data_IF_777024696536
#
_entry.id   IF_777024696536
#
_cell.length_a   1.000
_cell.length_b   1.000
_cell.length_c   1.000
_cell.angle_alpha   90.00
_cell.angle_beta   90.00
_cell.angle_gamma   90.00
#
_symmetry.space_group_name_H-M   'P 1'
#
loop_
_entity.id
_entity.type
_entity.pdbx_description
1 polymer ?
#
# COMPACT_ATOMS: atom_id res chain seq x y z
N UNK A 1 9.72 -32.30 77.75
CA UNK A 1 9.84 -30.91 78.13
C UNK A 1 9.78 -31.00 76.35
N UNK A 2 8.25 -30.95 75.83
CA UNK A 2 8.35 -30.72 73.67
C UNK A 2 8.77 -29.79 73.62
N UNK A 3 9.31 -29.55 72.99
CA UNK A 3 9.28 -28.39 72.20
C UNK A 3 9.09 -28.67 70.17
N UNK A 4 7.42 -27.83 70.41
CA UNK A 4 7.30 -27.79 68.98
C UNK A 4 7.77 -26.55 68.04
N UNK A 5 7.84 -27.18 66.96
CA UNK A 5 8.42 -26.12 65.98
C UNK A 5 7.84 -25.24 65.29
N UNK A 6 7.80 -23.54 65.60
CA UNK A 6 6.59 -22.73 64.94
C UNK A 6 6.88 -23.10 63.66
N UNK A 7 6.39 -23.26 62.59
CA UNK A 7 5.69 -23.41 61.27
C UNK A 7 5.27 -22.24 60.46
N UNK A 8 6.20 -21.64 59.85
CA UNK A 8 6.12 -20.06 59.56
C UNK A 8 5.59 -20.39 58.08
N UNK A 9 3.93 -19.70 58.57
CA UNK A 9 3.38 -19.43 57.76
C UNK A 9 3.35 -17.90 56.41
N UNK A 10 4.14 -18.29 55.54
CA UNK A 10 4.09 -17.23 54.62
C UNK A 10 3.05 -17.21 54.08
N UNK A 11 2.44 -15.52 54.04
CA UNK A 11 1.52 -15.51 53.01
C UNK A 11 1.47 -15.67 51.79
N UNK A 12 0.46 -16.16 51.15
CA UNK A 12 0.31 -16.38 50.17
C UNK A 12 0.57 -14.70 48.86
N UNK A 13 1.68 -14.20 48.55
CA UNK A 13 1.48 -13.30 47.42
C UNK A 13 0.39 -13.58 45.96
N UNK A 14 -0.72 -13.29 46.34
CA UNK A 14 -1.67 -13.21 45.82
C UNK A 14 -1.11 -12.25 44.58
N UNK A 15 -0.84 -12.54 43.31
CA UNK A 15 -0.65 -12.20 41.87
C UNK A 15 -2.09 -11.77 41.95
N UNK A 16 -2.12 -10.44 41.93
CA UNK A 16 -3.47 -9.55 41.09
C UNK A 16 -3.09 -9.64 39.73
N UNK A 17 -3.79 -10.35 39.34
CA UNK A 17 -4.02 -10.29 37.79
C UNK A 17 -4.71 -9.25 37.44
N UNK A 18 -4.38 -7.96 38.05
CA UNK A 18 -5.45 -6.92 36.99
C UNK A 18 -6.21 -7.49 35.56
N UNK A 19 -7.28 -7.65 35.61
CA UNK A 19 -8.24 -7.70 35.07
C UNK A 19 -7.93 -6.68 34.14
N UNK A 20 -8.12 -6.96 32.93
CA UNK A 20 -7.36 -5.68 32.04
C UNK A 20 -8.66 -5.02 31.42
N UNK A 21 -8.81 -3.62 31.62
CA UNK A 21 -9.67 -3.20 31.40
C UNK A 21 -10.19 -3.01 29.67
N UNK A 22 -11.37 -2.95 29.15
CA UNK A 22 -11.78 -3.30 27.65
C UNK A 22 -12.15 -1.80 27.39
N UNK A 23 -11.46 -1.19 26.08
CA UNK A 23 -11.96 0.31 25.67
C UNK A 23 -13.36 0.36 25.30
N UNK A 24 -14.11 1.20 25.27
CA UNK A 24 -15.26 1.40 25.12
C UNK A 24 -16.17 0.66 26.06
N UNK A 25 -15.73 0.22 26.82
CA UNK A 25 -16.42 -0.62 27.60
C UNK A 25 -17.24 0.03 29.26
N UNK A 26 -16.18 0.73 29.63
CA UNK A 26 -16.52 1.31 30.92
C UNK A 26 -16.24 3.09 31.08
N UNK A 27 -16.84 3.75 31.70
CA UNK A 27 -16.26 5.08 31.90
C UNK A 27 -15.37 5.63 32.90
N UNK A 28 -14.20 5.99 32.85
CA UNK A 28 -13.73 6.85 33.38
C UNK A 28 -12.47 6.05 33.77
N UNK A 29 -11.85 4.97 32.72
CA UNK A 29 -10.33 4.79 32.69
C UNK A 29 -9.65 5.21 32.60
N UNK A 30 -8.66 4.67 33.36
CA UNK A 30 -7.20 5.79 33.41
C UNK A 30 -6.54 4.93 31.65
N UNK A 31 -6.31 6.58 31.01
CA UNK A 31 -6.09 6.42 29.54
C UNK A 31 -4.64 6.06 29.40
N UNK A 32 -3.65 5.65 30.48
CA UNK A 32 -2.55 4.88 30.41
C UNK A 32 -2.72 3.13 30.50
N UNK A 33 -3.60 3.34 31.39
CA UNK A 33 -3.96 1.75 31.44
C UNK A 33 -4.70 1.12 30.10
N UNK A 34 -5.78 1.73 29.48
CA UNK A 34 -6.87 1.49 28.10
C UNK A 34 -6.50 2.62 27.47
N UNK A 35 -6.94 2.84 26.04
CA UNK A 35 -6.92 3.97 24.94
C UNK A 35 -9.04 4.39 25.52
N UNK A 36 -8.07 5.69 25.51
CA UNK A 36 -9.60 6.42 25.80
C UNK A 36 -9.48 8.15 26.05
N UNK A 37 -10.19 8.62 25.45
CA UNK A 37 -11.61 8.58 25.11
C UNK A 37 -11.86 7.60 23.46
N UNK A 38 -10.56 8.01 22.46
CA UNK A 38 -10.10 7.01 21.06
C UNK A 38 -9.82 5.74 21.90
N UNK A 39 -11.00 4.86 21.39
CA UNK A 39 -10.68 3.42 22.15
C UNK A 39 -11.16 2.30 20.81
N UNK A 40 -11.91 3.01 20.18
CA UNK A 40 -12.30 2.22 19.01
C UNK A 40 -11.01 1.95 17.98
N UNK A 41 -10.75 1.20 17.57
CA UNK A 41 -9.89 0.98 16.04
C UNK A 41 -10.67 0.51 15.28
N UNK A 42 -10.26 1.14 13.95
CA UNK A 42 -10.28 0.86 12.86
C UNK A 42 -8.55 -0.14 11.83
N UNK A 43 -8.68 -1.11 12.28
CA UNK A 43 -7.57 -1.62 11.25
C UNK A 43 -7.54 -2.05 9.87
N UNK A 44 -7.32 -1.34 8.50
CA UNK A 44 -6.93 -1.13 7.72
C UNK A 44 -6.65 -2.03 6.77
N UNK A 45 -6.48 -2.83 5.54
CA UNK A 45 -6.25 -3.26 4.80
C UNK A 45 -6.49 -3.19 3.26
N UNK A 46 -5.80 -3.15 2.90
CA UNK A 46 -6.26 -2.76 0.87
C UNK A 46 -5.27 -3.97 0.68
N UNK A 47 -6.10 -4.28 -0.45
CA UNK A 47 -5.84 -5.03 -1.73
C UNK A 47 -5.22 -4.62 -2.76
N UNK A 48 -3.93 -5.15 -3.23
CA UNK A 48 -2.99 -4.73 -4.28
C UNK A 48 -3.10 -5.58 -5.51
N UNK A 49 -3.49 -5.19 -6.79
CA UNK A 49 -3.23 -6.92 -7.50
C UNK A 49 -1.97 -6.87 -7.95
N UNK A 50 -1.13 -6.00 -8.14
CA UNK A 50 -0.01 -5.85 -8.72
C UNK A 50 1.12 -6.34 -7.66
N UNK A 51 1.31 -6.88 -6.37
CA UNK A 51 2.16 -7.18 -5.29
C UNK A 51 1.82 -8.40 -5.07
N UNK A 52 2.86 -9.29 -4.51
CA UNK A 52 2.63 -10.56 -4.21
C UNK A 52 2.48 -11.99 -4.83
N UNK A 53 2.54 -11.51 -6.34
CA UNK A 53 2.87 -12.39 -7.58
C UNK A 53 1.12 -12.93 -7.82
N UNK A 54 0.99 -13.84 -8.41
CA UNK A 54 -0.68 -13.79 -9.25
C UNK A 54 -1.90 -13.67 -9.00
N UNK A 55 -1.55 -13.28 -7.55
CA UNK A 55 -3.16 -13.16 -6.82
C UNK A 55 -3.48 -12.36 -5.95
N UNK A 56 -2.16 -11.19 -6.51
CA UNK A 56 -2.46 -9.99 -5.43
C UNK A 56 -1.42 -10.53 -4.01
N UNK A 57 -1.80 -8.88 -3.30
CA UNK A 57 -1.50 -9.06 -1.97
C UNK A 57 -2.34 -8.02 -1.19
N UNK A 58 -2.58 -8.74 0.23
CA UNK A 58 -3.21 -7.51 1.18
C UNK A 58 -2.47 -7.06 2.15
N UNK A 59 -2.29 -5.76 2.22
CA UNK A 59 -1.58 -5.34 2.83
C UNK A 59 -1.72 -4.13 3.74
N UNK A 60 -1.03 -3.50 4.91
CA UNK A 60 -1.67 -2.43 6.20
C UNK A 60 -1.73 -1.39 5.32
N UNK A 61 -3.00 -1.11 4.80
CA UNK A 61 -3.08 0.39 4.51
C UNK A 61 -2.94 1.47 5.74
N UNK A 62 -3.57 1.24 6.75
CA UNK A 62 -3.62 1.91 8.22
C UNK A 62 -4.56 1.42 9.45
N UNK A 63 -4.43 2.65 10.63
CA UNK A 63 -5.19 2.18 11.53
C UNK A 63 -6.13 3.97 11.64
N UNK A 64 -7.45 3.48 11.77
CA UNK A 64 -8.35 4.35 12.49
C UNK A 64 -8.35 4.63 14.02
N UNK A 65 -8.28 5.57 14.38
CA UNK A 65 -8.67 5.86 15.95
C UNK A 65 -10.09 6.76 15.85
N UNK A 66 -11.05 5.97 16.55
CA UNK A 66 -11.61 6.53 16.66
C UNK A 66 -12.83 6.72 18.12
N UNK A 67 -13.52 7.67 18.56
CA UNK A 67 -14.33 7.68 19.69
C UNK A 67 -15.11 7.02 19.61
N UNK A 68 -15.61 6.17 21.11
CA UNK A 68 -15.93 5.03 21.30
C UNK A 68 -17.78 5.69 21.29
N UNK A 69 -18.16 6.66 21.46
CA UNK A 69 -19.61 6.91 21.40
C UNK A 69 -19.85 7.15 20.59
N UNK A 70 -19.51 8.61 19.65
CA UNK A 70 -19.56 9.10 18.31
C UNK A 70 -19.39 8.67 17.03
N UNK A 71 -18.33 7.49 17.33
CA UNK A 71 -17.88 6.21 16.53
C UNK A 71 -16.58 7.41 14.99
N UNK A 72 -17.13 8.91 15.56
CA UNK A 72 -16.23 9.98 14.50
C UNK A 72 -14.69 9.36 14.95
N UNK A 73 -13.64 9.96 13.68
CA UNK A 73 -12.00 10.26 13.87
C UNK A 73 -11.93 11.01 15.48
N UNK A 74 -11.30 10.48 16.17
CA UNK A 74 -10.25 10.67 17.35
C UNK A 74 -9.35 11.60 16.76
N UNK A 75 -9.54 12.80 16.88
CA UNK A 75 -8.18 13.86 16.26
C UNK A 75 -8.23 15.09 16.94
N UNK A 76 -9.06 15.31 17.98
CA UNK A 76 -9.25 16.69 19.07
C UNK A 76 -8.09 16.64 20.12
N UNK A 77 -7.34 15.40 20.37
CA UNK A 77 -6.42 15.31 21.35
C UNK A 77 -5.58 14.29 21.44
N UNK A 78 -4.45 15.61 20.71
CA UNK A 78 -2.93 14.71 20.87
C UNK A 78 -2.12 14.48 22.12
N UNK A 79 -2.01 13.00 22.04
CA UNK A 79 -0.96 12.24 23.19
C UNK A 79 0.36 12.87 22.97
N UNK A 80 1.09 12.23 21.87
CA UNK A 80 2.31 12.17 21.27
C UNK A 80 2.66 13.28 20.26
N UNK A 81 3.59 14.08 19.80
CA UNK A 81 3.83 14.95 18.70
C UNK A 81 4.36 14.42 17.64
N UNK A 82 4.19 14.78 16.12
CA UNK A 82 4.47 14.75 14.79
C UNK A 82 6.09 14.53 14.69
N UNK A 83 6.56 13.40 13.73
CA UNK A 83 7.17 13.13 12.99
C UNK A 83 7.48 13.00 11.77
N UNK A 84 8.63 13.18 11.30
CA UNK A 84 8.90 12.72 9.60
C UNK A 84 9.05 11.48 9.51
N UNK A 85 8.98 11.04 7.75
CA UNK A 85 9.46 9.97 7.54
C UNK A 85 10.42 9.15 8.09
N UNK A 86 11.93 10.17 7.95
CA UNK A 86 13.12 9.80 8.67
C UNK A 86 13.21 9.41 9.98
N UNK A 87 12.30 10.40 10.58
CA UNK A 87 12.43 10.17 12.19
C UNK A 87 11.75 9.06 12.41
N UNK A 88 10.72 8.70 12.30
CA UNK A 88 9.67 7.37 11.88
C UNK A 88 10.27 5.99 11.78
N UNK A 89 11.27 5.93 10.88
CA UNK A 89 12.09 5.02 10.33
C UNK A 89 13.44 4.99 11.18
N UNK A 90 13.81 5.99 11.36
CA UNK A 90 15.34 5.46 12.41
C UNK A 90 14.55 5.24 13.61
N UNK A 91 13.39 5.39 14.35
CA UNK A 91 12.82 5.31 15.94
C UNK A 91 12.62 3.66 15.35
N UNK A 92 12.03 3.17 14.36
CA UNK A 92 11.24 2.06 14.00
C UNK A 92 12.90 1.11 14.22
N UNK A 93 13.48 1.20 13.35
CA UNK A 93 15.25 0.80 12.96
C UNK A 93 16.23 0.31 14.13
N UNK A 94 16.66 1.54 14.63
CA UNK A 94 16.97 1.35 16.34
C UNK A 94 16.20 0.56 17.45
N UNK A 95 14.89 0.16 17.24
CA UNK A 95 14.30 -0.65 18.02
C UNK A 95 14.42 -1.77 18.27
N UNK A 96 14.72 -2.13 19.37
CA UNK A 96 15.16 -3.84 19.40
C UNK A 96 13.73 -4.63 19.21
N UNK A 97 12.22 -4.29 19.06
CA UNK A 97 11.34 -4.31 18.97
C UNK A 97 11.00 -5.25 17.17
N UNK A 98 11.83 -5.11 16.37
CA UNK A 98 11.88 -4.86 14.99
C UNK A 98 13.12 -6.05 15.02
N UNK A 99 13.52 -6.61 16.11
CA UNK A 99 14.56 -7.73 16.06
C UNK A 99 15.87 -7.44 14.77
N UNK A 100 16.30 -6.55 14.64
CA UNK A 100 17.48 -5.89 13.55
C UNK A 100 16.53 -5.25 12.23
N UNK A 101 17.47 -4.88 11.40
CA UNK A 101 17.34 -4.67 10.38
C UNK A 101 16.51 -5.37 9.04
N UNK A 102 16.25 -6.48 9.10
CA UNK A 102 15.76 -7.94 8.20
C UNK A 102 14.20 -7.87 8.79
N UNK A 103 13.98 -7.43 10.29
CA UNK A 103 12.43 -7.73 10.67
C UNK A 103 12.02 -5.54 10.48
N UNK A 104 12.92 -4.91 10.74
CA UNK A 104 12.20 -3.46 9.97
C UNK A 104 11.61 -3.79 8.19
N UNK A 105 12.52 -4.59 7.51
CA UNK A 105 12.50 -4.68 6.84
C UNK A 105 11.58 -5.73 6.20
N UNK A 106 11.04 -6.49 7.09
CA UNK A 106 9.97 -7.53 6.62
C UNK A 106 8.95 -6.64 7.32
N UNK A 107 8.72 -5.72 8.01
CA UNK A 107 7.60 -5.16 8.38
C UNK A 107 7.29 -3.90 7.78
N UNK A 108 8.05 -3.27 6.88
CA UNK A 108 8.08 -2.25 6.08
C UNK A 108 6.88 -3.19 5.10
N UNK A 109 7.77 -4.22 4.70
CA UNK A 109 7.03 -5.30 3.60
C UNK A 109 5.74 -5.78 3.85
N UNK A 110 4.80 -5.65 4.95
CA UNK A 110 4.13 -5.73 5.23
C UNK A 110 2.87 -4.71 4.82
N UNK A 111 3.05 -3.38 4.58
CA UNK A 111 2.00 -2.24 4.28
C UNK A 111 1.82 -2.83 2.94
N UNK A 112 1.14 -1.82 2.34
CA UNK A 112 0.20 -1.86 0.97
C UNK A 112 1.71 -0.56 0.28
N UNK A 113 1.68 -0.69 -1.03
CA UNK A 113 2.66 0.50 -1.76
C UNK A 113 1.98 1.79 -1.63
N UNK A 114 2.64 2.72 -1.33
CA UNK A 114 2.21 4.08 -1.31
C UNK A 114 1.65 4.63 -2.82
N UNK A 115 1.63 5.67 -3.19
CA UNK A 115 1.63 6.78 -4.74
C UNK A 115 2.76 6.16 -5.30
N UNK A 116 3.01 6.05 -6.59
CA UNK A 116 4.19 6.20 -7.52
C UNK A 116 5.05 7.06 -6.93
N UNK A 117 6.33 7.02 -6.30
CA UNK A 117 7.53 7.50 -5.79
C UNK A 117 7.21 7.63 -4.40
N UNK A 118 6.60 7.45 -3.75
CA UNK A 118 6.57 7.44 -2.56
C UNK A 118 7.00 6.37 -1.55
N UNK A 119 7.94 6.54 -0.63
CA UNK A 119 8.26 5.92 -0.15
C UNK A 119 7.07 4.93 1.00
N UNK A 120 7.89 3.74 1.48
CA UNK A 120 6.55 3.44 3.21
C UNK A 120 6.85 4.46 4.46
N UNK A 121 8.21 4.59 4.29
CA UNK A 121 8.26 5.56 5.62
C UNK A 121 7.32 6.61 5.41
N UNK A 122 6.95 6.99 4.37
CA UNK A 122 5.68 8.12 4.41
C UNK A 122 5.23 8.05 4.38
N UNK A 123 4.48 6.62 4.08
CA UNK A 123 2.68 5.89 4.51
C UNK A 123 2.86 5.90 6.04
N UNK A 124 4.27 5.58 6.74
CA UNK A 124 4.49 5.06 8.21
C UNK A 124 4.56 6.76 8.69
N UNK A 125 4.80 7.79 8.68
CA UNK A 125 4.60 9.28 8.97
C UNK A 125 3.18 9.51 9.07
N UNK A 126 2.70 9.03 7.83
CA UNK A 126 0.95 9.27 7.49
C UNK A 126 0.27 8.90 8.36
N UNK A 127 0.21 7.82 8.57
CA UNK A 127 -0.16 7.14 9.16
C UNK A 127 -0.28 7.10 11.25
N UNK A 128 1.31 7.40 11.62
CA UNK A 128 1.39 7.80 13.18
C UNK A 128 0.69 9.30 12.91
N UNK A 129 0.63 9.74 12.21
CA UNK A 129 0.82 11.55 12.53
C UNK A 129 -1.24 11.85 12.27
N UNK A 130 -2.02 10.76 11.87
CA UNK A 130 -3.00 10.97 11.52
C UNK A 130 -4.45 9.78 12.58
N UNK A 131 -3.35 8.70 12.76
CA UNK A 131 -3.71 8.23 14.38
C UNK A 131 -2.52 7.94 15.42
N UNK A 132 -1.50 7.39 15.12
CA UNK A 132 -0.91 6.56 16.39
C UNK A 132 -0.54 7.64 17.51
N UNK A 133 -0.41 9.40 16.90
CA UNK A 133 -0.26 10.30 18.29
C UNK A 133 -1.99 10.42 19.21
N UNK A 134 -2.83 10.44 18.81
CA UNK A 134 -3.86 10.52 19.17
C UNK A 134 -4.22 9.48 19.96
N UNK A 135 -3.51 8.31 19.87
CA UNK A 135 -3.78 7.39 21.20
C UNK A 135 -3.38 7.30 22.80
N UNK A 136 -3.81 7.47 23.48
CA UNK A 136 -3.46 7.82 25.04
C UNK A 136 -2.51 7.41 25.29
N UNK A 137 -2.29 6.17 25.07
CA UNK A 137 -1.36 5.33 25.46
C UNK A 137 -0.20 5.39 25.58
N UNK A 138 -0.04 6.26 24.46
CA UNK A 138 1.79 6.77 24.23
C UNK A 138 1.59 8.32 24.52
N UNK A 139 0.76 8.42 25.84
CA UNK A 139 0.95 10.35 26.11
C UNK A 139 2.49 9.64 26.97
N UNK A 140 3.50 10.93 27.02
CA UNK A 140 4.29 10.62 27.57
C UNK A 140 4.20 10.76 29.28
N UNK A 141 3.26 11.19 29.86
CA UNK A 141 2.94 10.47 31.44
C UNK A 141 3.12 9.01 31.72
N UNK A 142 2.35 8.52 30.44
CA UNK A 142 2.18 7.10 30.38
C UNK A 142 3.45 6.43 30.10
N UNK A 143 4.37 6.75 29.36
CA UNK A 143 5.91 6.52 28.89
C UNK A 143 6.57 6.42 30.12
N UNK A 144 6.77 6.11 31.41
CA UNK A 144 7.26 6.34 32.62
C UNK A 144 9.12 5.54 32.46
N UNK A 145 9.33 4.74 31.41
CA UNK A 145 10.40 4.51 31.12
C UNK A 145 11.37 4.90 30.23
N UNK A 146 10.46 5.46 28.61
CA UNK A 146 10.32 5.70 27.79
C UNK A 146 10.19 6.46 27.13
N UNK A 147 10.18 7.81 27.93
CA UNK A 147 10.03 8.87 27.61
C UNK A 147 10.25 10.18 26.76
N UNK A 148 10.96 9.76 25.83
CA UNK A 148 11.85 10.47 24.91
C UNK A 148 11.56 10.50 23.54
N UNK A 149 11.87 11.01 22.35
CA UNK A 149 11.65 11.25 21.27
C UNK A 149 11.42 9.68 20.75
N UNK A 150 10.11 9.30 19.55
CA UNK A 150 9.78 8.26 19.40
C UNK A 150 9.43 7.00 20.01
N UNK A 151 8.97 8.21 21.54
CA UNK A 151 8.88 7.12 22.58
C UNK A 151 6.96 6.79 22.07
N UNK A 152 6.58 4.94 21.77
CA UNK A 152 5.43 4.73 21.15
C UNK A 152 5.34 4.33 20.10
N UNK A 153 6.10 5.30 18.88
CA UNK A 153 6.56 5.09 17.53
C UNK A 153 6.50 3.63 16.86
N UNK A 154 7.95 2.61 17.56
CA UNK A 154 7.70 1.66 17.17
C UNK A 154 7.29 0.65 17.75
N UNK A 155 6.39 0.47 19.02
CA UNK A 155 5.25 0.09 19.53
C UNK A 155 4.41 0.15 18.59
N UNK A 156 3.84 0.83 17.97
CA UNK A 156 2.14 1.19 17.08
C UNK A 156 2.65 0.47 16.18
N UNK A 157 3.83 0.63 15.46
CA UNK A 157 4.33 0.01 14.05
C UNK A 157 4.24 -1.70 14.40
N UNK A 158 4.79 -2.00 15.46
CA UNK A 158 4.86 -3.72 15.80
C UNK A 158 3.67 -3.81 16.04
N UNK A 159 2.33 -3.30 16.61
CA UNK A 159 0.67 -3.54 17.12
C UNK A 159 0.26 -4.12 15.37
N UNK A 160 1.00 -2.93 14.68
CA UNK A 160 0.07 -2.94 13.17
C UNK A 160 0.53 -4.31 12.38
N UNK A 161 1.72 -4.81 12.61
CA UNK A 161 2.00 -5.90 12.23
C UNK A 161 1.74 -7.02 12.80
N UNK A 162 1.44 -7.02 14.39
CA UNK A 162 0.37 -8.40 14.72
C UNK A 162 -0.40 -8.55 14.44
N UNK A 163 -1.70 -7.41 14.12
CA UNK A 163 -2.68 -7.18 13.88
C UNK A 163 -2.88 -7.83 11.79
N UNK A 164 -1.99 -7.37 11.07
CA UNK A 164 -1.37 -8.00 9.73
C UNK A 164 -1.35 -9.60 10.01
N UNK A 165 -0.81 -10.25 10.94
CA UNK A 165 -0.32 -11.66 11.24
C UNK A 165 -1.75 -12.05 11.24
N UNK A 166 -2.48 -11.69 12.54
CA UNK A 166 -3.63 -12.27 12.65
C UNK A 166 -4.56 -12.04 11.86
N UNK A 167 -5.19 -10.99 11.19
CA UNK A 167 -5.90 -10.90 10.04
C UNK A 167 -5.54 -11.92 8.78
N UNK A 168 -5.37 -12.42 8.32
CA UNK A 168 -5.32 -13.04 7.29
C UNK A 168 -5.88 -13.14 5.95
N UNK A 169 -6.84 -12.38 5.74
CA UNK A 169 -7.27 -11.95 4.57
C UNK A 169 -7.67 -12.30 3.31
N UNK A 170 -6.24 -12.89 3.04
CA UNK A 170 -6.29 -13.50 1.58
C UNK A 170 -6.94 -14.69 1.92
N UNK A 171 -6.30 -15.87 3.04
CA UNK A 171 -6.70 -16.93 3.44
C UNK A 171 -7.82 -17.12 3.31
N UNK A 172 -8.72 -16.35 4.39
CA UNK A 172 -10.12 -16.34 4.82
C UNK A 172 -11.00 -16.44 3.28
N UNK A 173 -10.36 -15.57 2.37
CA UNK A 173 -10.95 -15.80 1.34
C UNK A 173 -10.83 -17.12 0.34
N UNK A 174 -9.99 -17.21 0.31
CA UNK A 174 -9.95 -18.60 -0.71
C UNK A 174 -9.99 -19.91 0.08
N UNK A 175 -10.20 -20.18 1.89
CA UNK A 175 -10.89 -20.89 2.43
C UNK A 175 -12.09 -21.18 1.96
N UNK A 176 -12.92 -20.09 1.40
CA UNK A 176 -14.07 -20.24 0.64
C UNK A 176 -14.25 -19.81 -0.97
N UNK A 177 -13.08 -20.34 -1.32
CA UNK A 177 -13.31 -20.11 -3.03
C UNK A 177 -13.16 -19.32 -3.28
N UNK A 178 -12.73 -17.82 -2.39
CA UNK A 178 -12.96 -16.70 -3.33
C UNK A 178 -11.58 -16.46 -4.02
N UNK A 179 -11.39 -16.24 -4.87
CA UNK A 179 -9.86 -15.81 -5.67
C UNK A 179 -9.54 -14.76 -6.07
N UNK A 180 -8.63 -14.22 -6.83
CA UNK A 180 -9.03 -12.69 -7.59
C UNK A 180 -9.28 -14.06 -9.10
N UNK A 181 -10.12 -12.95 -10.15
CA UNK A 181 -10.80 -13.50 -11.39
C UNK A 181 -10.84 -12.76 -12.26
N UNK A 182 -10.54 -12.46 -13.65
CA UNK A 182 -10.99 -11.56 -14.59
C UNK A 182 -12.49 -11.86 -14.80
N UNK A 183 -13.29 -13.04 -14.54
CA UNK A 183 -14.20 -14.10 -14.70
C UNK A 183 -15.69 -14.02 -14.04
N UNK A 184 -14.94 -14.09 -12.64
CA UNK A 184 -15.86 -13.98 -11.66
C UNK A 184 -16.05 -13.34 -10.69
N UNK A 185 -17.70 -13.06 -10.29
CA UNK A 185 -17.71 -12.02 -9.47
C UNK A 185 -18.54 -12.51 -8.20
N UNK A 186 -18.33 -12.06 -7.20
CA UNK A 186 -18.64 -12.37 -5.59
C UNK A 186 -19.61 -11.52 -5.38
N UNK A 187 -20.80 -11.63 -4.57
CA UNK A 187 -21.47 -11.34 -3.84
C UNK A 187 -20.87 -10.51 -2.74
N UNK A 188 -21.79 -9.71 -2.32
CA UNK A 188 -21.38 -8.62 -0.75
C UNK A 188 -21.32 -9.24 0.71
N UNK A 189 -22.30 -10.62 0.72
CA UNK A 189 -22.70 -11.54 1.22
C UNK A 189 -21.60 -12.62 1.52
N UNK A 190 -21.07 -13.25 0.13
CA UNK A 190 -20.06 -14.06 0.29
C UNK A 190 -18.58 -13.68 1.12
N UNK A 191 -18.34 -12.70 0.44
CA UNK A 191 -17.26 -12.12 1.03
C UNK A 191 -17.38 -11.93 2.20
N UNK A 192 -18.27 -11.15 3.03
CA UNK A 192 -18.35 -11.04 4.55
C UNK A 192 -18.97 -11.98 5.19
N UNK A 193 -19.34 -13.01 4.47
CA UNK A 193 -18.95 -14.77 5.06
C UNK A 193 -17.66 -15.03 5.28
N UNK A 194 -17.35 -15.41 4.18
CA UNK A 194 -15.65 -15.38 4.64
C UNK A 194 -15.00 -15.01 5.32
N UNK A 195 -14.86 -13.57 5.16
CA UNK A 195 -13.93 -12.70 6.28
C UNK A 195 -14.30 -13.33 7.94
N UNK A 196 -15.59 -12.98 7.61
CA UNK A 196 -16.17 -13.32 9.41
C UNK A 196 -15.78 -14.48 10.12
N UNK A 197 -14.61 -14.13 11.65
CA UNK A 197 -14.40 -15.25 12.23
C UNK A 197 -14.48 -15.12 13.36
N UNK A 198 -15.49 -15.87 13.93
CA UNK A 198 -15.99 -15.73 15.19
C UNK A 198 -16.62 -14.16 15.82
N UNK A 199 -15.92 -13.71 16.70
CA UNK A 199 -16.65 -12.20 16.77
C UNK A 199 -16.19 -11.39 16.16
N UNK A 200 -15.15 -11.38 15.41
CA UNK A 200 -14.66 -10.67 13.86
C UNK A 200 -15.64 -10.43 13.11
N UNK A 201 -16.00 -8.96 13.05
CA UNK A 201 -17.22 -8.91 11.47
C UNK A 201 -16.73 -7.72 11.09
N UNK A 202 -15.97 -7.75 10.15
CA UNK A 202 -15.19 -6.77 9.13
C UNK A 202 -16.12 -6.25 8.28
N UNK A 203 -15.93 -4.65 7.86
CA UNK A 203 -16.52 -4.37 6.43
C UNK A 203 -15.53 -4.60 5.59
N UNK A 204 -16.47 -4.94 4.31
CA UNK A 204 -15.81 -4.97 2.62
C UNK A 204 -15.90 -3.25 2.26
N UNK A 205 -15.04 -2.74 1.71
CA UNK A 205 -14.81 -1.56 0.94
C UNK A 205 -14.63 -1.69 -0.57
N UNK A 206 -15.58 -1.03 -1.53
CA UNK A 206 -15.40 -0.73 -3.33
C UNK A 206 -14.60 0.35 -3.83
N UNK A 207 -13.69 0.39 -4.71
CA UNK A 207 -14.23 1.59 -5.50
C UNK A 207 -15.04 1.38 -6.36
N UNK A 208 -16.07 1.87 -6.73
CA UNK A 208 -16.84 1.77 -7.67
C UNK A 208 -17.41 -0.02 -7.48
N UNK A 209 -17.51 -1.06 -7.87
CA UNK A 209 -17.70 -2.30 -8.11
C UNK A 209 -16.39 -3.06 -8.12
N UNK A 210 -15.00 -2.65 -7.41
CA UNK A 210 -14.04 -3.03 -7.11
C UNK A 210 -13.37 -3.24 -6.05
N UNK A 211 -13.71 -4.45 -5.58
CA UNK A 211 -12.95 -4.80 -4.18
C UNK A 211 -11.80 -4.16 -4.03
N UNK A 212 -11.56 -3.22 -3.06
CA UNK A 212 -10.38 -2.45 -2.57
C UNK A 212 -10.04 -2.83 -1.22
N UNK A 213 -10.82 -2.39 -0.20
CA UNK A 213 -9.80 -2.83 1.07
C UNK A 213 -10.63 -3.27 1.95
N UNK A 214 -10.57 -3.92 3.46
CA UNK A 214 -11.53 -4.07 4.34
C UNK A 214 -11.02 -3.60 5.48
N UNK A 215 -12.20 -3.27 6.53
CA UNK A 215 -12.02 -2.99 7.62
C UNK A 215 -12.50 -3.53 8.90
N UNK A 216 -11.64 -3.69 9.86
CA UNK A 216 -11.84 -4.41 11.26
C UNK A 216 -11.88 -3.47 12.28
N UNK A 217 -12.93 -3.82 12.94
CA UNK A 217 -13.19 -2.52 13.96
C UNK A 217 -12.66 -3.26 15.22
N UNK A 218 -12.28 -2.69 16.04
CA UNK A 218 -11.34 -3.73 16.91
C UNK A 218 -11.39 -2.43 18.56
N UNK A 219 -11.80 -2.87 19.61
CA UNK A 219 -11.54 -2.86 20.63
C UNK A 219 -10.32 -3.34 21.16
N UNK A 220 -9.59 -2.83 22.65
CA UNK A 220 -8.48 -3.36 23.17
C UNK A 220 -8.44 -3.21 24.29
N UNK A 221 -8.16 -4.48 25.28
CA UNK A 221 -7.87 -4.83 26.33
C UNK A 221 -6.67 -4.25 26.82
N UNK A 222 -6.62 -3.53 27.37
CA UNK A 222 -5.18 -3.05 28.20
C UNK A 222 -4.69 -1.91 27.18
N UNK A 223 -3.27 -1.79 27.52
CA UNK A 223 -2.61 -0.50 26.97
C UNK A 223 -2.64 -1.43 25.45
N UNK A 224 -2.04 -0.12 24.47
CA UNK A 224 -2.60 -0.37 22.81
C UNK A 224 -1.41 -1.26 22.45
N UNK A 225 0.20 -0.74 22.73
CA UNK A 225 1.38 -1.95 22.91
C UNK A 225 1.64 -3.14 22.94
N UNK A 226 0.58 -3.60 24.05
CA UNK A 226 0.72 -4.35 24.70
C UNK A 226 -0.42 -5.25 25.35
N UNK A 227 -1.71 -4.53 24.49
CA UNK A 227 -3.21 -5.42 25.41
C UNK A 227 -3.46 -6.41 23.91
N UNK A 228 -4.82 -7.07 24.53
CA UNK A 228 -5.16 -7.74 23.54
C UNK A 228 -6.29 -7.05 22.76
N UNK A 229 -6.08 -7.48 20.98
CA UNK A 229 -7.33 -6.68 20.61
C UNK A 229 -8.28 -7.66 20.34
N UNK A 230 -9.53 -7.43 20.26
CA UNK A 230 -11.02 -8.09 20.64
C UNK A 230 -11.65 -6.73 19.61
N UNK A 231 -12.73 -8.12 18.62
CA UNK A 231 -13.71 -7.65 18.26
C UNK A 231 -14.76 -6.51 18.87
N UNK A 232 -14.97 -5.07 17.96
CA UNK A 232 -15.70 -4.25 18.36
C UNK A 232 -16.89 -4.68 19.07
N UNK A 233 -17.88 -4.37 19.94
CA UNK A 233 -18.93 -4.60 20.26
C UNK A 233 -19.89 -4.41 19.48
N UNK A 234 -19.88 -2.69 18.86
CA UNK A 234 -20.53 -2.08 17.73
C UNK A 234 -19.99 -1.22 17.10
N UNK A 235 -20.20 -1.25 15.73
CA UNK A 235 -19.90 -0.66 14.46
C UNK A 235 -20.58 -0.15 13.41
N UNK A 236 -20.90 1.34 13.75
CA UNK A 236 -22.66 1.16 12.53
C UNK A 236 -22.10 1.76 11.04
N UNK A 237 -20.85 1.57 10.43
CA UNK A 237 -20.18 1.84 9.45
C UNK A 237 -20.37 0.12 8.24
N UNK A 238 -21.39 1.04 7.37
CA UNK A 238 -21.91 0.32 6.25
C UNK A 238 -20.75 -0.20 5.05
N UNK A 239 -20.44 -1.30 4.30
CA UNK A 239 -20.00 -1.27 2.98
C UNK A 239 -20.51 -0.24 2.35
N UNK A 240 -19.21 0.39 1.47
CA UNK A 240 -20.07 1.27 0.29
C UNK A 240 -20.37 0.52 -0.89
N UNK A 241 -19.98 -0.96 -1.16
CA UNK A 241 -20.23 -2.60 -2.39
C UNK A 241 -21.06 -2.35 -2.91
N UNK A 242 -21.95 -2.61 -4.06
CA UNK A 242 -22.75 -3.27 -4.31
C UNK A 242 -23.14 -4.59 -4.02
N UNK A 243 -24.13 -4.97 -3.96
CA UNK A 243 -24.82 -6.27 -3.04
C UNK A 243 -24.13 -7.73 -4.04
N UNK A 244 -24.18 -7.50 -5.59
CA UNK A 244 -23.38 -8.29 -6.54
C UNK A 244 -22.77 -7.58 -6.95
N UNK A 245 -21.99 -8.73 -8.05
CA UNK A 245 -20.96 -7.82 -8.79
C UNK A 245 -19.80 -7.74 -8.30
N UNK A 246 -19.41 -7.82 -7.89
CA UNK A 246 -18.37 -7.24 -6.96
C UNK A 246 -16.65 -8.20 -7.55
N UNK A 247 -16.27 -7.37 -7.93
CA UNK A 247 -14.94 -7.60 -9.06
C UNK A 247 -13.67 -7.70 -7.81
N UNK A 248 -13.30 -9.16 -7.75
CA UNK A 248 -11.63 -9.18 -7.03
C UNK A 248 -10.55 -9.47 -8.00
N UNK A 249 -9.88 -8.36 -8.38
CA UNK A 249 -9.58 -7.98 -9.49
C UNK A 249 -7.93 -8.85 -9.00
N UNK A 250 -7.82 -9.95 -10.84
CA UNK A 250 -6.46 -10.56 -10.47
C UNK A 250 -5.23 -9.28 -11.35
N UNK A 251 -3.95 -9.97 -11.10
CA UNK A 251 -2.99 -9.26 -10.95
C UNK A 251 -2.78 -8.66 -12.50
N UNK A 252 -2.82 -7.04 -12.66
CA UNK A 252 -2.84 -6.51 -14.05
C UNK A 252 -1.17 -6.83 -14.30
N UNK A 253 -0.11 -6.44 -13.93
CA UNK A 253 1.13 -7.29 -14.16
C UNK A 253 1.70 -8.55 -15.00
N UNK A 254 1.24 -9.05 -15.99
CA UNK A 254 1.35 -9.81 -17.05
C UNK A 254 2.55 -10.54 -16.59
N UNK A 255 2.22 -11.78 -16.16
CA UNK A 255 4.20 -12.24 -15.83
C UNK A 255 5.08 -12.24 -17.18
N UNK A 256 6.09 -11.29 -16.57
CA UNK A 256 7.47 -11.29 -17.96
C UNK A 256 7.25 -12.87 -18.37
N UNK A 257 6.72 -13.57 -19.82
CA UNK A 257 7.12 -14.30 -19.36
C UNK A 257 8.62 -15.49 -19.67
N UNK A 258 8.05 -16.77 -18.78
CA UNK A 258 9.08 -17.22 -18.63
C UNK A 258 10.27 -17.44 -19.73
N UNK A 259 11.30 -17.06 -19.82
CA UNK A 259 12.45 -17.18 -20.78
C UNK A 259 12.13 -18.81 -21.10
N UNK A 260 11.38 -19.49 -22.27
CA UNK A 260 11.41 -20.92 -22.20
C UNK A 260 13.11 -20.99 -23.04
N UNK A 261 14.14 -22.22 -22.33
CA UNK A 261 15.13 -22.50 -22.88
C UNK A 261 15.39 -22.42 -24.18
N UNK A 262 13.45 -22.42 -25.04
CA UNK A 262 14.33 -22.07 -26.26
C UNK A 262 14.27 -20.60 -27.09
N UNK A 263 14.44 -19.87 -26.22
CA UNK A 263 15.46 -18.44 -26.43
C UNK A 263 16.31 -17.96 -26.81
N UNK A 264 17.60 -19.23 -26.25
CA UNK A 264 18.44 -19.49 -26.41
C UNK A 264 19.36 -19.13 -28.03
N UNK A 265 18.20 -19.01 -28.90
CA UNK A 265 19.20 -19.47 -30.70
C UNK A 265 19.32 -17.96 -31.31
N UNK A 266 18.90 -16.99 -30.42
CA UNK A 266 18.82 -15.06 -31.26
C UNK A 266 20.07 -14.53 -30.74
N UNK A 267 20.75 -14.95 -29.72
CA UNK A 267 21.72 -13.95 -29.18
C UNK A 267 23.08 -14.28 -30.41
N UNK A 268 22.82 -15.02 -31.36
CA UNK A 268 24.29 -15.06 -32.37
C UNK A 268 23.75 -14.19 -33.82
N UNK A 269 23.47 -13.15 -34.00
CA UNK A 269 23.62 -11.98 -34.50
C UNK A 269 24.82 -10.88 -33.67
N UNK A 270 25.31 -11.01 -33.97
CA UNK A 270 26.32 -9.66 -33.58
C UNK A 270 26.43 -9.42 -34.72
N UNK A 271 26.11 -7.81 -34.28
CA UNK A 271 25.94 -6.71 -35.43
C UNK A 271 27.52 -6.71 -35.70
N UNK A 272 28.06 -6.32 -37.32
CA UNK A 272 29.41 -6.39 -37.31
C UNK A 272 29.68 -4.94 -36.86
N UNK A 273 31.01 -4.72 -36.68
CA UNK A 273 31.56 -3.73 -36.01
C UNK A 273 31.34 -2.11 -37.35
N UNK A 274 30.97 -0.98 -36.78
CA UNK A 274 30.60 0.01 -37.69
C UNK A 274 32.10 0.24 -38.87
N UNK A 275 32.31 -0.30 -40.08
CA UNK A 275 33.26 0.13 -41.06
C UNK A 275 33.86 1.95 -40.67
N UNK A 276 35.27 2.02 -40.73
CA UNK A 276 35.40 3.47 -40.50
C UNK A 276 34.97 4.53 -41.25
N UNK A 277 34.20 5.97 -41.56
CA UNK A 277 34.00 6.24 -42.07
C UNK A 277 35.19 6.98 -43.05
N UNK A 278 35.24 6.34 -44.12
CA UNK A 278 36.51 7.23 -44.93
C UNK A 278 35.19 8.01 -45.83
N UNK A 279 35.75 9.78 -45.75
CA UNK A 279 35.15 10.84 -46.21
C UNK A 279 36.32 10.73 -47.65
N UNK A 280 35.04 10.26 -48.66
CA UNK A 280 35.94 10.13 -49.74
C UNK A 280 35.33 11.69 -51.03
N UNK A 281 34.52 12.63 -50.25
CA UNK A 281 34.02 13.74 -50.71
C UNK A 281 35.26 15.03 -49.98
N UNK A 282 36.47 15.08 -50.83
CA UNK A 282 37.17 16.44 -50.83
C UNK A 282 36.64 17.44 -51.44
N UNK A 283 36.13 18.93 -50.68
CA UNK A 283 35.20 19.51 -50.88
C UNK A 283 36.14 20.66 -51.54
N UNK A 284 36.95 20.52 -51.99
CA UNK A 284 37.50 21.55 -52.92
C UNK A 284 38.15 21.75 -54.56
N UNK A 285 36.97 21.35 -55.20
CA UNK A 285 36.65 20.99 -56.61
C UNK A 285 35.54 22.07 -56.81
N UNK A 286 35.30 23.08 -57.25
CA UNK A 286 34.99 23.94 -58.14
C UNK A 286 34.40 23.64 -59.65
N UNK A 287 33.18 23.57 -59.88
CA UNK A 287 33.15 23.43 -60.67
C UNK A 287 32.17 24.17 -61.68
N UNK A 288 31.61 24.92 -62.72
CA UNK A 288 30.71 26.00 -63.13
C UNK A 288 29.77 25.41 -63.76
N UNK A 289 28.62 25.87 -63.72
CA UNK A 289 27.40 25.58 -64.49
C UNK A 289 27.54 26.14 -66.13
N UNK A 290 27.62 25.30 -66.61
CA UNK A 290 27.68 25.32 -68.09
C UNK A 290 26.23 24.81 -68.78
N UNK A 291 25.22 26.03 -68.84
CA UNK A 291 23.87 25.50 -69.95
C UNK A 291 24.15 24.38 -70.96
N UNK A 292 23.09 24.01 -71.80
CA UNK A 292 22.92 23.42 -72.66
C UNK A 292 23.00 21.69 -72.36
N UNK A 293 21.82 20.84 -72.73
CA UNK A 293 21.14 20.08 -73.43
C UNK A 293 19.57 19.47 -73.02
N UNK A 294 18.86 19.92 -73.46
CA UNK A 294 17.60 19.64 -74.53
C UNK A 294 17.87 18.03 -74.53
N UNK A 295 16.79 17.41 -73.95
CA UNK A 295 16.42 15.87 -74.44
C UNK A 295 14.80 16.24 -74.33
N UNK A 296 14.53 15.69 -75.22
CA UNK A 296 12.73 16.03 -76.20
C UNK A 296 12.27 14.47 -76.34
N UNK A 297 11.01 13.80 -76.01
CA UNK A 297 10.63 12.89 -75.12
C UNK A 297 9.72 12.16 -76.50
N UNK A 298 9.96 10.37 -75.98
CA UNK A 298 8.62 9.57 -76.58
C UNK A 298 9.31 8.16 -75.46
N UNK A 299 8.17 7.73 -75.00
CA UNK A 299 6.94 7.49 -75.11
C UNK A 299 6.41 6.17 -74.90
N UNK A 300 5.39 6.13 -73.55
CA UNK A 300 4.06 5.85 -73.51
C UNK A 300 4.57 3.96 -72.53
N UNK A 301 3.74 4.02 -71.48
CA UNK A 301 2.72 3.26 -70.79
C UNK A 301 2.49 2.97 -69.08
N UNK A 302 2.01 3.96 -68.61
CA UNK A 302 -0.07 3.79 -69.57
C UNK A 302 -0.77 4.26 -68.06
N UNK A 303 -1.72 4.89 -68.06
CA UNK A 303 -3.62 5.14 -67.15
C UNK A 303 -2.75 4.82 -65.81
N UNK A 304 -2.74 5.49 -65.12
CA UNK A 304 -4.00 6.39 -64.28
C UNK A 304 -3.60 7.47 -63.37
N UNK A 305 -4.60 8.45 -64.40
CA UNK A 305 -4.25 9.69 -64.01
C UNK A 305 -6.07 10.46 -63.28
N UNK A 306 -5.86 11.03 -62.81
CA UNK A 306 -7.37 11.61 -61.75
C UNK A 306 -7.48 11.49 -60.56
N UNK A 307 -6.20 11.00 -59.63
CA UNK A 307 -7.45 10.87 -57.99
C UNK A 307 -5.64 11.47 -57.35
N UNK A 308 -4.76 11.91 -58.32
CA UNK A 308 -3.52 12.25 -57.07
C UNK A 308 -3.36 13.54 -56.99
N UNK A 309 -3.98 14.19 -57.96
CA UNK A 309 -3.52 16.07 -58.15
C UNK A 309 -4.88 16.57 -57.32
N UNK A 310 -5.77 16.42 -56.42
CA UNK A 310 -5.85 17.09 -55.27
C UNK A 310 -5.48 16.70 -54.10
N UNK A 311 -4.53 15.94 -53.63
CA UNK A 311 -3.86 15.38 -52.26
C UNK A 311 -2.45 16.30 -52.25
N UNK A 312 -1.98 16.53 -53.51
CA UNK A 312 -0.67 17.32 -53.38
C UNK A 312 -0.62 18.90 -52.86
N UNK A 313 -1.83 19.54 -53.40
CA UNK A 313 -2.56 20.68 -53.41
C UNK A 313 -3.02 20.84 -51.56
N UNK A 314 -3.48 19.92 -50.98
CA UNK A 314 -3.71 20.28 -49.57
C UNK A 314 -2.13 20.45 -48.27
N UNK A 315 -1.44 19.72 -49.44
CA UNK A 315 0.00 19.71 -48.18
C UNK A 315 1.02 20.90 -48.67
N UNK A 316 0.74 21.99 -49.74
CA UNK A 316 1.30 23.06 -50.05
C UNK A 316 0.85 24.20 -48.89
N UNK A 317 -0.61 24.27 -48.42
CA UNK A 317 -1.05 25.10 -47.54
C UNK A 317 -0.80 25.05 -46.06
N UNK A 318 -0.51 23.68 -46.00
CA UNK A 318 0.41 23.55 -44.39
C UNK A 318 1.93 23.80 -44.40
N UNK A 319 2.71 23.96 -45.17
CA UNK A 319 3.88 24.42 -45.37
C UNK A 319 4.53 25.25 -44.61
N UNK A 320 3.34 26.49 -44.25
CA UNK A 320 3.70 28.42 -44.27
C UNK A 320 3.51 28.68 -43.23
N UNK A 321 2.78 27.77 -41.91
CA UNK A 321 2.87 28.29 -40.65
C UNK A 321 3.75 27.82 -39.62
N UNK A 322 4.70 28.47 -39.24
CA UNK A 322 5.82 28.40 -38.41
C UNK A 322 4.89 29.57 -36.84
N UNK A 323 4.64 28.52 -35.65
CA UNK A 323 4.29 29.60 -34.51
C UNK A 323 5.08 29.83 -33.60
N UNK A 324 5.37 31.03 -32.67
CA UNK A 324 6.31 31.23 -32.19
C UNK A 324 5.98 30.56 -30.85
N UNK A 325 6.92 30.01 -29.84
CA UNK A 325 6.94 29.13 -28.30
C UNK A 325 6.74 30.25 -27.67
N UNK A 326 6.10 31.24 -27.37
CA UNK A 326 5.94 31.61 -25.90
C UNK A 326 4.42 32.01 -25.70
N UNK A 327 3.78 31.12 -25.71
CA UNK A 327 2.48 31.04 -24.63
C UNK A 327 1.79 30.12 -23.83
N UNK A 328 3.01 29.68 -22.71
CA UNK A 328 2.68 28.76 -21.58
C UNK A 328 1.32 28.67 -20.59
#
# INVERSE_FOLDING_TARGET
MLRIPQLLLLPPLLLLTSAQELSCSSSGSDPCSVPSPGGLFVFRQRFEPDTGGDYGSWGIDGLEVLDCTSQKTHNSTSYAPTYTHEQIGSYCLKSPLFGGEKGYNDAEGEWAQSEVGEGVEEVWERTWNTAGRFVSTFDAKCQKKKAGAGAGVAEFFITLSKLQKTFTTAHLLSDADITPSDDTTYSLRELTNALSTGSYKPIVQCDNSTLSSVLWPLNVRGPFQSGSFEAASSFDRKSNCPSEGIIYPPRTTLATPKKSDDDEEWEHLRRPPPRPITLSHDETRMYYRSETAKEDPVGKLGLRKEHDEERDEWKEERAGKQYWRDEL
#
